data_IF_223742810646
#
_entry.id   IF_223742810646
#
_cell.length_a   1.000
_cell.length_b   1.000
_cell.length_c   1.000
_cell.angle_alpha   90.00
_cell.angle_beta   90.00
_cell.angle_gamma   90.00
#
_symmetry.space_group_name_H-M   'P 1'
#
loop_
_entity.id
_entity.type
_entity.pdbx_description
1 polymer ?
#
# COMPACT_ATOMS: atom_id res chain seq x y z
N UNK A 1 13.25 23.37 -48.50
CA UNK A 1 13.43 22.13 -47.39
C UNK A 1 12.76 22.55 -46.46
N UNK A 2 11.80 21.94 -45.46
CA UNK A 2 10.81 22.18 -44.67
C UNK A 2 11.57 21.16 -43.30
N UNK A 3 11.91 22.14 -42.16
CA UNK A 3 13.20 21.15 -41.10
C UNK A 3 11.82 20.77 -40.24
N UNK A 4 11.91 19.01 -40.21
CA UNK A 4 10.81 18.48 -39.42
C UNK A 4 11.71 18.42 -37.51
N UNK A 5 10.55 19.08 -37.34
CA UNK A 5 10.88 19.50 -35.86
C UNK A 5 10.97 17.86 -35.16
N UNK A 6 11.99 17.41 -34.69
CA UNK A 6 11.89 16.07 -33.87
C UNK A 6 11.03 16.33 -32.06
N UNK A 7 10.04 15.69 -32.04
CA UNK A 7 9.10 16.17 -30.74
C UNK A 7 10.53 15.47 -29.59
N UNK A 8 11.07 16.29 -29.10
CA UNK A 8 11.58 15.47 -27.53
C UNK A 8 10.68 15.19 -26.86
N UNK A 9 10.91 13.67 -26.42
CA UNK A 9 10.38 12.75 -25.82
C UNK A 9 10.23 13.55 -24.47
N UNK A 10 9.19 14.00 -23.99
CA UNK A 10 8.84 14.47 -22.52
C UNK A 10 9.10 13.02 -21.78
N UNK A 11 10.50 13.62 -20.82
CA UNK A 11 10.69 12.83 -19.85
C UNK A 11 9.76 12.78 -18.78
N UNK A 12 8.88 11.44 -18.40
CA UNK A 12 8.09 11.66 -17.78
C UNK A 12 8.73 11.80 -16.12
N UNK A 13 8.08 13.24 -15.49
CA UNK A 13 8.50 13.03 -14.33
C UNK A 13 8.16 12.30 -13.33
N UNK A 14 9.56 11.84 -12.51
CA UNK A 14 9.29 10.62 -11.82
C UNK A 14 8.12 10.86 -10.21
N UNK A 15 7.43 10.07 -10.58
CA UNK A 15 6.24 11.14 -9.27
C UNK A 15 6.56 10.56 -7.79
N UNK A 16 7.01 11.01 -6.67
CA UNK A 16 7.33 10.46 -5.52
C UNK A 16 5.96 9.88 -5.25
N UNK A 17 6.03 8.58 -4.63
CA UNK A 17 5.17 7.88 -3.86
C UNK A 17 5.43 8.25 -2.58
N UNK A 18 4.41 8.98 -1.62
CA UNK A 18 4.08 8.71 -0.57
C UNK A 18 3.52 7.40 -0.19
N UNK A 19 4.04 6.77 0.96
CA UNK A 19 3.78 5.49 1.30
C UNK A 19 2.79 6.03 2.71
N UNK A 20 1.12 6.42 2.63
CA UNK A 20 0.59 6.21 3.75
C UNK A 20 -0.55 5.11 3.67
N UNK A 21 -0.54 4.26 2.49
CA UNK A 21 -2.00 3.03 2.64
C UNK A 21 -0.89 1.82 1.82
N UNK A 22 -2.18 0.69 2.12
CA UNK A 22 -1.50 -0.45 1.45
C UNK A 22 -1.63 -0.24 -0.21
N UNK A 23 -2.90 0.57 -0.67
CA UNK A 23 -2.64 0.84 -1.71
C UNK A 23 -1.30 1.43 -2.68
N UNK A 24 -0.70 2.60 -2.13
CA UNK A 24 0.59 3.19 -1.82
C UNK A 24 1.52 1.70 -2.42
N UNK A 25 1.55 0.93 -1.27
CA UNK A 25 2.80 0.24 -1.50
C UNK A 25 2.62 -0.92 -3.08
N UNK A 26 1.17 -0.88 -3.44
CA UNK A 26 0.41 -1.80 -4.32
C UNK A 26 1.01 -0.97 -5.64
N UNK A 27 0.59 0.44 -5.81
CA UNK A 27 1.32 1.50 -6.51
C UNK A 27 2.91 1.40 -6.82
N UNK A 28 3.67 1.30 -5.55
CA UNK A 28 4.58 1.21 -5.74
C UNK A 28 5.23 0.03 -6.64
N UNK A 29 5.13 -1.05 -5.95
CA UNK A 29 4.84 -2.56 -6.92
C UNK A 29 4.72 -2.77 -8.05
N UNK A 30 3.42 -2.24 -8.32
CA UNK A 30 3.15 -2.00 -10.22
C UNK A 30 4.38 -1.29 -11.10
N UNK A 31 4.33 -0.05 -10.46
CA UNK A 31 5.44 0.83 -11.17
C UNK A 31 7.28 0.12 -11.42
N UNK A 32 7.62 -0.37 -9.93
CA UNK A 32 8.86 -1.19 -10.12
C UNK A 32 8.56 -2.02 -11.00
N UNK A 33 7.23 -3.20 -10.99
CA UNK A 33 7.53 -3.97 -12.26
C UNK A 33 7.30 -3.37 -13.84
N UNK A 34 6.75 -2.44 -14.14
CA UNK A 34 6.58 -1.72 -15.02
C UNK A 34 7.94 -1.07 -15.39
N UNK A 35 8.85 -0.63 -14.22
CA UNK A 35 10.38 -0.45 -14.55
C UNK A 35 11.19 -1.23 -15.12
N UNK A 36 10.96 -2.97 -14.78
CA UNK A 36 11.56 -3.94 -14.57
C UNK A 36 11.43 -4.37 -16.43
N UNK A 37 9.77 -4.57 -16.27
CA UNK A 37 9.80 -4.74 -18.10
C UNK A 37 9.96 -3.84 -18.89
N UNK A 38 10.44 -2.52 -18.61
CA UNK A 38 11.27 -1.34 -19.55
C UNK A 38 12.69 -1.30 -19.70
N UNK A 39 13.00 -2.10 -18.80
CA UNK A 39 14.57 -2.28 -19.03
C UNK A 39 15.14 -1.14 -17.65
N UNK A 40 14.86 -0.07 -16.99
CA UNK A 40 14.94 0.95 -16.42
C UNK A 40 15.44 0.48 -14.80
N UNK A 41 15.24 -0.62 -14.54
CA UNK A 41 16.03 -1.05 -13.10
C UNK A 41 16.42 -2.50 -13.67
N UNK A 42 17.44 -2.92 -12.41
CA UNK A 42 18.21 -4.26 -12.57
C UNK A 42 17.27 -5.70 -12.21
N UNK A 43 17.35 -6.54 -12.02
CA UNK A 43 16.42 -7.88 -11.54
C UNK A 43 17.17 -8.10 -9.89
N UNK A 44 18.03 -7.32 -9.66
CA UNK A 44 18.21 -7.29 -8.18
C UNK A 44 18.18 -6.13 -7.40
N UNK A 45 17.71 -5.18 -8.17
CA UNK A 45 16.87 -3.88 -7.89
C UNK A 45 15.23 -4.22 -7.30
N UNK A 46 15.16 -4.76 -8.60
CA UNK A 46 13.50 -5.51 -8.55
C UNK A 46 12.91 -6.30 -7.57
N UNK A 47 14.00 -7.18 -7.35
CA UNK A 47 14.03 -8.31 -5.99
C UNK A 47 13.95 -7.32 -4.53
N UNK A 48 14.48 -6.69 -4.64
CA UNK A 48 14.72 -5.63 -3.41
C UNK A 48 13.61 -5.03 -2.63
N UNK A 49 13.15 -4.16 -3.75
CA UNK A 49 11.92 -3.66 -3.91
C UNK A 49 10.61 -3.95 -3.76
N UNK A 50 10.71 -5.70 -4.28
CA UNK A 50 9.90 -5.92 -3.95
C UNK A 50 9.08 -6.84 -2.54
N UNK A 51 10.89 -7.41 -2.22
CA UNK A 51 10.68 -7.96 -0.80
C UNK A 51 10.40 -6.64 0.37
N UNK A 52 11.06 -5.42 0.33
CA UNK A 52 10.53 -4.52 1.04
C UNK A 52 8.71 -4.10 1.15
N UNK A 53 8.21 -4.03 -0.21
CA UNK A 53 6.88 -3.99 -0.71
C UNK A 53 6.09 -4.90 0.55
N UNK A 54 6.22 -6.24 -0.16
CA UNK A 54 6.08 -7.43 0.63
C UNK A 54 5.86 -7.12 2.20
N UNK A 55 6.92 -6.86 2.80
CA UNK A 55 7.00 -7.08 4.71
C UNK A 55 6.14 -5.99 4.94
N UNK A 56 6.31 -4.43 4.24
CA UNK A 56 5.50 -3.36 4.01
C UNK A 56 3.84 -3.73 4.52
N UNK A 57 3.47 -4.48 3.56
CA UNK A 57 2.18 -5.06 3.33
C UNK A 57 1.83 -6.08 4.53
N UNK A 58 2.72 -6.76 4.52
CA UNK A 58 2.15 -7.55 5.96
C UNK A 58 2.49 -6.89 7.04
N UNK A 59 2.65 -5.89 7.58
CA UNK A 59 3.05 -4.57 9.09
C UNK A 59 1.66 -4.54 8.91
N UNK A 60 1.48 -3.60 7.28
CA UNK A 60 0.61 -2.61 7.48
C UNK A 60 -0.81 -3.78 7.91
N UNK A 61 -0.95 -5.00 7.39
CA UNK A 61 -2.33 -5.86 7.19
C UNK A 61 -2.09 -5.95 9.26
N UNK A 62 -1.04 -6.41 9.38
CA UNK A 62 -1.36 -7.04 10.85
C UNK A 62 -1.69 -6.03 11.63
N UNK A 63 -1.24 -4.83 11.97
CA UNK A 63 -1.35 -3.53 12.41
C UNK A 63 -3.29 -3.25 12.39
N UNK A 64 -3.55 -3.53 10.97
CA UNK A 64 -5.00 -3.66 10.39
C UNK A 64 -6.06 -4.39 11.79
N UNK A 65 -5.52 -5.73 11.17
CA UNK A 65 -6.46 -6.74 12.30
C UNK A 65 -6.83 -6.48 13.71
N UNK A 66 -5.21 -6.07 14.65
CA UNK A 66 -4.65 -5.80 15.84
C UNK A 66 -6.22 -4.75 16.32
N UNK A 67 -6.27 -3.43 15.30
CA UNK A 67 -7.51 -2.90 15.67
C UNK A 67 -8.64 -2.78 15.78
N UNK A 68 -8.92 -4.01 14.57
CA UNK A 68 -10.08 -4.54 14.50
C UNK A 68 -10.90 -5.23 15.27
N UNK A 69 -9.51 -6.45 15.85
CA UNK A 69 -9.89 -6.90 16.99
C UNK A 69 -9.87 -6.40 18.45
N UNK A 70 -9.16 -4.97 18.49
CA UNK A 70 -9.46 -4.06 19.75
C UNK A 70 -10.92 -3.31 19.54
N UNK A 71 -11.58 -3.37 18.28
CA UNK A 71 -12.66 -3.04 18.53
C UNK A 71 -13.86 -4.06 18.47
N UNK A 72 -13.32 -4.63 18.08
CA UNK A 72 -14.59 -6.30 18.73
C UNK A 72 -14.47 -6.26 20.21
N UNK A 73 -13.69 -6.25 20.18
CA UNK A 73 -13.63 -6.14 22.54
C UNK A 73 -14.32 -5.33 23.15
N UNK A 74 -13.95 -3.79 22.79
CA UNK A 74 -14.79 -3.20 23.05
C UNK A 74 -16.72 -2.78 22.62
N UNK A 75 -16.71 -3.34 21.48
CA UNK A 75 -18.08 -3.77 21.43
C UNK A 75 -18.60 -4.93 21.95
N UNK A 76 -18.14 -5.50 22.07
CA UNK A 76 -18.52 -6.89 23.16
C UNK A 76 -18.82 -6.93 24.65
N UNK A 77 -17.36 -6.14 25.06
CA UNK A 77 -17.76 -5.70 26.32
C UNK A 77 -18.89 -4.86 26.89
N UNK A 78 -19.18 -3.59 25.89
CA UNK A 78 -20.15 -2.63 26.00
C UNK A 78 -21.84 -3.02 25.92
N UNK A 79 -21.74 -4.59 24.91
CA UNK A 79 -23.29 -5.48 25.01
C UNK A 79 -23.31 -6.04 25.97
N UNK A 80 -22.10 -6.90 26.21
CA UNK A 80 -22.03 -7.52 27.87
C UNK A 80 -22.97 -6.63 28.88
N UNK A 81 -22.13 -5.45 29.23
CA UNK A 81 -22.88 -4.89 30.30
C UNK A 81 -24.24 -4.43 29.96
N UNK A 82 -24.50 -3.79 28.78
CA UNK A 82 -26.02 -3.73 28.59
C UNK A 82 -26.88 -5.15 28.64
N UNK A 83 -26.43 -6.39 28.43
CA UNK A 83 -26.78 -7.05 28.69
C UNK A 83 -27.18 -7.58 30.11
N UNK A 84 -26.24 -7.39 31.28
CA UNK A 84 -26.28 -8.00 32.17
C UNK A 84 -27.52 -6.37 32.92
N UNK A 85 -27.53 -5.16 32.59
CA UNK A 85 -28.33 -4.22 33.10
C UNK A 85 -29.86 -4.97 32.82
N UNK A 86 -30.13 -5.30 31.63
CA UNK A 86 -31.06 -5.59 31.59
C UNK A 86 -31.93 -6.87 32.32
N UNK A 87 -30.66 -7.77 32.70
CA UNK A 87 -31.07 -9.17 33.53
C UNK A 87 -31.25 -8.47 34.95
N UNK A 88 -31.12 -6.98 35.29
CA UNK A 88 -31.20 -6.54 36.91
C UNK A 88 -32.19 -5.64 36.82
N UNK A 89 -33.34 -5.58 35.76
CA UNK A 89 -34.50 -4.87 35.57
C UNK A 89 -35.50 -5.96 35.98
#
# INVERSE_FOLDING_TARGET
MKKKKLKKASVKKKYKIHLKSMEDIRRLLSTTVNQFRRNEITSDQAKTITYMGNVLLGVMKSISEDMIDKRIKVLEDEHERFRKQIKQT
#
